data_IF_364827720283
#
_entry.id   IF_364827720283
#
_cell.length_a   1.000
_cell.length_b   1.000
_cell.length_c   1.000
_cell.angle_alpha   90.00
_cell.angle_beta   90.00
_cell.angle_gamma   90.00
#
_symmetry.space_group_name_H-M   'P 1'
#
loop_
_entity.id
_entity.type
_entity.pdbx_description
1 polymer ?
#
# COMPACT_ATOMS: atom_id res chain seq x y z
N UNK A 1 -23.94 -15.01 47.15
CA UNK A 1 -24.10 -14.22 46.23
C UNK A 1 -22.91 -13.60 44.96
N UNK A 2 -22.33 -14.37 44.37
CA UNK A 2 -21.01 -14.99 44.29
C UNK A 2 -21.14 -13.81 42.85
N UNK A 3 -20.34 -12.64 42.68
CA UNK A 3 -19.64 -11.76 42.03
C UNK A 3 -18.62 -12.19 40.76
N UNK A 4 -19.16 -12.90 40.24
CA UNK A 4 -17.51 -13.23 39.19
C UNK A 4 -16.67 -12.05 38.67
N UNK A 5 -15.78 -12.44 38.42
CA UNK A 5 -14.28 -11.88 38.08
C UNK A 5 -14.49 -12.11 36.57
N UNK A 6 -15.05 -10.77 35.99
CA UNK A 6 -15.06 -10.83 34.00
C UNK A 6 -12.92 -10.20 34.22
N UNK A 7 -12.60 -11.40 33.49
CA UNK A 7 -11.31 -11.18 32.87
C UNK A 7 -11.21 -10.78 31.30
N UNK A 8 -11.52 -9.44 30.95
CA UNK A 8 -11.19 -8.87 30.05
C UNK A 8 -9.72 -9.52 29.29
N UNK A 9 -9.96 -10.12 27.93
CA UNK A 9 -8.76 -10.66 27.28
C UNK A 9 -8.22 -9.37 26.61
N UNK A 10 -6.96 -9.08 27.36
CA UNK A 10 -6.39 -8.23 26.48
C UNK A 10 -5.41 -8.51 25.67
N UNK A 11 -5.80 -9.24 24.60
CA UNK A 11 -4.83 -9.57 23.44
C UNK A 11 -4.06 -8.43 22.89
N UNK A 12 -3.03 -8.37 23.52
CA UNK A 12 -1.84 -7.29 23.34
C UNK A 12 -1.45 -8.76 22.38
N UNK A 13 -1.40 -7.51 20.61
CA UNK A 13 -1.04 -8.11 19.44
C UNK A 13 0.11 -8.74 19.44
N UNK A 14 1.34 -9.51 20.34
CA UNK A 14 2.81 -9.29 19.89
C UNK A 14 3.24 -9.63 18.78
N UNK A 15 3.20 -8.55 17.70
CA UNK A 15 3.49 -8.81 16.05
C UNK A 15 5.31 -9.23 16.59
N UNK A 16 5.10 -10.57 16.53
CA UNK A 16 6.93 -11.23 16.36
C UNK A 16 7.00 -10.98 14.87
N UNK A 17 8.60 -10.41 15.10
CA UNK A 17 8.80 -9.36 13.90
C UNK A 17 9.37 -10.71 13.00
N UNK A 18 8.70 -11.89 12.15
CA UNK A 18 8.75 -12.54 11.66
C UNK A 18 10.55 -12.30 10.81
N UNK A 19 11.34 -13.07 11.06
CA UNK A 19 12.65 -13.56 10.12
C UNK A 19 12.71 -13.13 8.65
N UNK A 20 13.73 -12.33 8.11
CA UNK A 20 13.77 -11.63 6.71
C UNK A 20 13.16 -12.86 5.53
N UNK A 21 13.57 -14.21 6.18
CA UNK A 21 13.14 -15.55 5.29
C UNK A 21 11.30 -15.76 4.96
N UNK A 22 11.03 -15.26 6.19
CA UNK A 22 9.67 -15.69 6.63
C UNK A 22 8.48 -14.47 5.93
N UNK A 23 8.91 -13.49 5.65
CA UNK A 23 7.88 -12.15 5.22
C UNK A 23 7.60 -12.14 3.80
N UNK A 24 7.86 -13.76 3.31
CA UNK A 24 7.33 -13.54 1.74
C UNK A 24 7.99 -12.22 1.05
N UNK A 25 8.57 -12.59 -0.74
CA UNK A 25 8.69 -12.03 -1.36
C UNK A 25 8.00 -10.86 -1.92
N UNK A 26 7.82 -9.89 -2.33
CA UNK A 26 7.12 -8.74 -2.34
C UNK A 26 8.05 -7.60 -3.71
N UNK A 27 6.69 -6.73 -4.08
CA UNK A 27 6.87 -5.89 -5.02
C UNK A 27 6.62 -4.76 -4.51
N UNK A 28 7.36 -2.97 -4.51
CA UNK A 28 6.95 -2.29 -4.24
C UNK A 28 6.61 -1.44 -5.76
N UNK A 29 5.09 -0.57 -6.01
CA UNK A 29 4.93 -0.37 -7.02
C UNK A 29 4.51 1.29 -6.97
N UNK A 30 4.80 2.16 -7.61
CA UNK A 30 4.95 3.43 -7.38
C UNK A 30 3.64 3.21 -8.79
N UNK A 31 2.81 4.35 -8.17
CA UNK A 31 1.37 4.07 -9.18
C UNK A 31 0.81 6.24 -9.58
N UNK A 32 0.40 6.39 -10.93
CA UNK A 32 -0.39 7.97 -10.51
C UNK A 32 -1.83 7.35 -11.03
N UNK A 33 -2.63 7.80 -10.08
CA UNK A 33 -3.75 7.76 -10.15
C UNK A 33 -4.62 9.46 -10.92
N UNK A 34 -5.48 9.38 -11.99
CA UNK A 34 -5.17 10.68 -12.92
C UNK A 34 -6.52 11.12 -12.67
N UNK A 35 -6.83 12.51 -12.45
CA UNK A 35 -8.43 13.06 -12.66
C UNK A 35 -9.34 12.65 -10.93
N UNK A 36 -8.73 12.54 -10.20
CA UNK A 36 -8.70 12.30 -8.34
C UNK A 36 -8.13 13.69 -7.65
N UNK A 37 -9.03 14.12 -7.17
CA UNK A 37 -8.09 14.63 -5.58
C UNK A 37 -9.02 13.99 -4.05
N UNK A 38 -8.44 12.51 -4.19
CA UNK A 38 -9.57 12.22 -3.33
C UNK A 38 -8.40 11.42 -1.91
N UNK A 39 -8.80 11.72 -0.59
CA UNK A 39 -7.74 11.28 0.43
C UNK A 39 -7.67 9.37 -0.03
N UNK A 40 -6.55 8.98 1.29
CA UNK A 40 -6.27 7.67 1.53
C UNK A 40 -7.71 6.64 1.15
N UNK A 41 -8.76 6.67 1.38
CA UNK A 41 -9.83 5.82 1.62
C UNK A 41 -10.53 6.22 0.39
N UNK A 42 -10.47 6.67 -0.93
CA UNK A 42 -10.78 7.04 -2.03
C UNK A 42 -9.91 6.08 -3.07
N UNK A 43 -8.69 6.85 -2.99
CA UNK A 43 -7.85 5.89 -3.33
C UNK A 43 -7.59 4.32 -2.98
N UNK A 44 -7.64 3.77 -2.04
CA UNK A 44 -7.98 2.36 -1.92
C UNK A 44 -9.12 1.62 -2.25
N UNK A 45 -10.23 2.22 -2.60
CA UNK A 45 -11.06 1.87 -3.09
C UNK A 45 -10.98 1.69 -4.33
N UNK A 46 -10.41 2.67 -5.26
CA UNK A 46 -10.33 2.81 -6.61
C UNK A 46 -9.49 1.39 -7.07
N UNK A 47 -7.82 1.23 -5.99
CA UNK A 47 -7.30 0.17 -6.18
C UNK A 47 -7.97 -0.81 -6.06
N UNK A 48 -8.89 -0.93 -5.30
CA UNK A 48 -9.59 -2.34 -4.75
C UNK A 48 -9.99 -2.65 -6.03
N UNK A 49 -11.36 -1.88 -6.42
CA UNK A 49 -12.05 -2.17 -7.69
C UNK A 49 -11.72 -2.42 -9.39
N UNK A 50 -10.19 -1.83 -9.13
CA UNK A 50 -9.33 -1.83 -10.18
C UNK A 50 -8.37 -3.60 -10.29
N UNK A 51 -7.93 -3.91 -8.78
CA UNK A 51 -7.07 -5.14 -8.46
C UNK A 51 -8.07 -6.53 -8.53
N UNK A 52 -9.29 -6.09 -8.23
CA UNK A 52 -10.37 -7.28 -8.31
C UNK A 52 -10.14 -8.56 -7.61
N UNK A 53 -9.77 -8.52 -6.04
CA UNK A 53 -9.64 -9.82 -5.41
C UNK A 53 -7.83 -9.73 -4.98
N UNK A 54 -6.94 -9.28 -5.75
CA UNK A 54 -5.79 -9.33 -5.70
C UNK A 54 -5.27 -8.75 -4.15
N UNK A 55 -4.67 -9.13 -3.43
CA UNK A 55 -3.74 -8.52 -2.32
C UNK A 55 -3.25 -7.48 -2.36
N UNK A 56 -3.32 -6.13 -1.70
CA UNK A 56 -2.35 -5.00 -1.83
C UNK A 56 -2.56 -4.67 -0.59
N UNK A 57 -1.33 -3.69 -0.29
CA UNK A 57 -1.01 -2.70 0.86
C UNK A 57 -0.84 -1.57 0.13
N UNK A 58 -1.70 -0.72 0.40
CA UNK A 58 -1.57 0.91 0.08
C UNK A 58 -0.93 1.56 1.49
N UNK A 59 -0.01 1.92 1.10
CA UNK A 59 1.41 2.40 2.27
C UNK A 59 1.41 4.42 1.57
N UNK A 60 2.27 4.69 0.66
CA UNK A 60 1.69 6.01 0.50
C UNK A 60 0.61 6.63 -0.61
N UNK A 61 0.37 7.24 -0.33
CA UNK A 61 -0.86 8.17 -0.70
C UNK A 61 -1.09 9.23 -0.64
N UNK A 62 -0.52 10.24 -1.61
CA UNK A 62 -0.42 11.89 -1.92
C UNK A 62 -0.70 12.23 -2.93
N UNK A 63 -1.92 13.11 -2.69
CA UNK A 63 -2.82 13.99 -3.30
C UNK A 63 -2.02 15.03 -4.09
N UNK A 64 -1.73 15.83 -5.11
CA UNK A 64 -1.64 16.99 -5.96
C UNK A 64 -2.43 17.61 -6.86
N UNK A 65 -2.34 18.63 -7.06
CA UNK A 65 -3.01 19.56 -7.95
C UNK A 65 -4.27 18.47 -8.28
N UNK A 66 -3.42 17.60 -9.50
CA UNK A 66 -4.34 17.16 -10.46
C UNK A 66 -4.38 15.61 -10.29
N UNK A 67 -3.38 14.99 -10.12
CA UNK A 67 -3.20 13.25 -9.85
C UNK A 67 -2.82 12.75 -8.36
N UNK A 68 -3.31 11.55 -8.17
CA UNK A 68 -2.73 10.87 -6.72
C UNK A 68 -1.68 10.10 -6.96
N UNK A 69 -0.32 10.15 -6.26
CA UNK A 69 0.86 9.50 -6.20
C UNK A 69 0.26 8.81 -5.22
N UNK A 70 0.55 7.41 -5.88
CA UNK A 70 0.37 6.26 -4.46
C UNK A 70 1.13 5.31 -4.70
N UNK A 71 1.89 4.00 -3.48
CA UNK A 71 2.58 3.56 -3.41
C UNK A 71 2.20 2.17 -2.66
N UNK A 72 2.17 0.95 -3.46
CA UNK A 72 1.56 -0.41 -2.98
C UNK A 72 2.63 -1.15 -2.68
N UNK A 73 2.34 -2.18 -2.07
CA UNK A 73 3.35 -3.57 -1.86
C UNK A 73 2.19 -4.48 -2.61
N UNK A 74 2.91 -5.52 -3.14
CA UNK A 74 1.67 -6.85 -3.43
C UNK A 74 3.18 -8.05 -3.71
N UNK A 75 2.09 -9.01 -3.47
CA UNK A 75 3.32 -9.92 -3.48
C UNK A 75 3.68 -10.57 -4.39
N UNK A 76 5.32 -10.84 -4.58
CA UNK A 76 5.72 -11.09 -6.02
C UNK A 76 5.25 -11.91 -6.79
N UNK A 77 4.90 -12.91 -6.39
CA UNK A 77 3.71 -13.65 -7.15
C UNK A 77 2.71 -13.17 -8.29
N UNK A 78 2.03 -12.25 -7.78
CA UNK A 78 0.91 -11.13 -8.53
C UNK A 78 1.25 -10.31 -8.68
N UNK A 79 2.87 -9.66 -8.88
CA UNK A 79 3.38 -8.40 -9.42
C UNK A 79 3.16 -8.36 -11.08
N UNK A 80 3.05 -9.22 -12.30
CA UNK A 80 2.76 -9.54 -12.87
C UNK A 80 1.04 -8.72 -13.32
N UNK A 81 0.49 -9.89 -13.00
CA UNK A 81 -1.07 -9.49 -12.64
C UNK A 81 -1.83 -8.23 -12.34
N UNK A 82 -1.12 -8.06 -11.43
CA UNK A 82 -1.01 -6.64 -10.46
C UNK A 82 -1.13 -5.33 -11.72
N UNK A 83 0.33 -5.48 -12.45
CA UNK A 83 0.67 -4.85 -13.41
C UNK A 83 -0.50 -4.61 -14.87
N UNK A 84 -0.58 -5.85 -15.45
CA UNK A 84 -1.66 -5.81 -16.28
C UNK A 84 -2.87 -4.87 -16.16
N UNK A 85 -3.67 -5.76 -14.73
CA UNK A 85 -5.16 -4.55 -14.19
C UNK A 85 -4.66 -3.03 -13.87
N UNK A 86 -3.63 -2.86 -13.85
CA UNK A 86 -3.45 -1.48 -13.86
C UNK A 86 -3.28 -0.34 -15.27
N UNK A 87 -2.49 -1.26 -15.75
CA UNK A 87 -2.53 -0.49 -17.53
C UNK A 87 -3.62 -0.86 -18.15
N UNK A 88 -4.20 -1.74 -17.80
CA UNK A 88 -5.82 -1.98 -18.57
C UNK A 88 -6.78 -0.70 -18.00
N UNK A 89 -6.00 0.26 -16.79
CA UNK A 89 -7.04 1.28 -16.67
C UNK A 89 -6.39 2.47 -17.09
N UNK A 90 -7.65 3.13 -17.67
CA UNK A 90 -7.16 4.77 -18.78
C UNK A 90 -6.94 5.33 -17.04
N UNK A 91 -7.55 5.08 -15.69
CA UNK A 91 -7.35 6.50 -14.57
C UNK A 91 -6.36 6.14 -14.16
N UNK A 92 -5.41 4.69 -14.21
CA UNK A 92 -4.36 4.58 -13.15
C UNK A 92 -2.78 3.81 -14.21
N UNK A 93 -1.74 4.78 -14.19
CA UNK A 93 -0.88 4.65 -14.53
C UNK A 93 0.18 3.88 -13.35
N UNK A 94 1.37 2.79 -13.72
CA UNK A 94 2.49 2.24 -13.11
C UNK A 94 3.76 3.18 -13.48
N UNK A 95 4.15 4.18 -12.67
CA UNK A 95 5.37 4.49 -12.92
C UNK A 95 6.94 3.73 -12.76
N UNK A 96 6.87 3.18 -11.73
CA UNK A 96 8.16 2.42 -10.95
C UNK A 96 7.81 1.06 -10.44
N UNK A 97 8.36 0.27 -10.03
CA UNK A 97 8.69 -0.47 -9.30
C UNK A 97 10.10 -0.72 -8.65
N UNK A 98 10.23 -1.76 -7.50
CA UNK A 98 11.30 -2.05 -7.10
C UNK A 98 10.88 -3.13 -5.86
N UNK A 99 12.44 -3.51 -5.05
CA UNK A 99 11.93 -4.58 -4.04
C UNK A 99 12.21 -3.77 -2.68
N UNK A 100 12.20 -2.32 -2.92
CA UNK A 100 12.74 -1.84 -1.94
C UNK A 100 11.89 -0.40 -2.36
N UNK A 101 11.27 -0.24 -1.21
CA UNK A 101 10.37 1.12 -1.20
C UNK A 101 10.61 3.05 -1.16
N UNK A 102 12.00 2.49 -0.61
CA UNK A 102 13.14 3.69 -0.88
C UNK A 102 13.14 4.19 -2.02
N UNK A 103 13.22 3.33 -3.30
CA UNK A 103 13.92 3.62 -4.39
C UNK A 103 12.63 4.42 -5.47
N UNK A 104 11.75 3.10 -4.73
CA UNK A 104 10.16 3.64 -5.57
C UNK A 104 9.90 5.57 -5.54
N UNK A 105 9.97 5.65 -3.87
CA UNK A 105 9.60 7.20 -3.16
C UNK A 105 10.47 7.99 -3.85
N UNK A 106 11.87 7.69 -4.39
CA UNK A 106 13.00 8.38 -4.69
C UNK A 106 13.04 8.82 -6.72
N UNK A 107 12.55 7.97 -7.01
CA UNK A 107 11.68 7.77 -8.70
C UNK A 107 10.71 8.21 -8.75
N UNK A 108 9.93 8.04 -7.59
CA UNK A 108 8.56 8.96 -7.84
C UNK A 108 8.75 10.35 -7.62
N UNK A 109 9.73 10.89 -7.18
CA UNK A 109 10.06 12.37 -6.57
C UNK A 109 9.31 12.61 -5.07
N UNK A 110 8.86 11.65 -4.55
CA UNK A 110 8.20 11.62 -2.98
C UNK A 110 9.52 12.14 -1.74
N UNK A 111 9.40 13.48 -1.76
CA UNK A 111 10.20 13.74 -0.78
C UNK A 111 9.97 13.35 0.25
N UNK A 112 11.29 12.89 1.04
CA UNK A 112 10.36 12.60 2.85
C UNK A 112 10.59 14.17 3.21
N UNK A 113 9.43 14.51 3.84
CA UNK A 113 9.49 15.51 4.55
C UNK A 113 10.39 14.67 5.75
N UNK A 114 11.86 15.13 6.03
CA UNK A 114 12.21 15.01 7.31
C UNK A 114 11.57 15.70 8.28
N UNK A 115 11.06 14.49 9.24
CA UNK A 115 10.14 15.43 10.46
C UNK A 115 11.48 15.60 11.35
N UNK A 116 12.48 16.69 11.24
CA UNK A 116 13.36 17.33 12.11
C UNK A 116 12.88 17.27 13.27
N UNK A 117 13.19 16.22 14.55
CA UNK A 117 12.57 16.70 15.65
C UNK A 117 13.83 17.21 16.46
#
# INVERSE_FOLDING_TARGET
>A
MTVQLVKGDLSEVLVVKLGKAARGKHRWIGLTIHGQKNGRDACEEVLTKQLGGLEFQLYDCISDSDHVSAIIKVALGDYREVLTRIESADSISSRTSSGKIRLVRERMEIVKTIRKS
#
